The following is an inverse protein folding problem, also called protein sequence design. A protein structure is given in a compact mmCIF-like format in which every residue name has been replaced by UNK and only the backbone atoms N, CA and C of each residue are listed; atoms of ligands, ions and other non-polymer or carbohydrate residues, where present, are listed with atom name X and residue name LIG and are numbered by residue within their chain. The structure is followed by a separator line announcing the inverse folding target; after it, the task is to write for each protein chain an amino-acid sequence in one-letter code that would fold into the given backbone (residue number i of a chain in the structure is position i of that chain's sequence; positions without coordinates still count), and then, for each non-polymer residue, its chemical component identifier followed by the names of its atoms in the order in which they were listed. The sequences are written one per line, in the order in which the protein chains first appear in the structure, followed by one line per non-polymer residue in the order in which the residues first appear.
data_IF_008572674221
#
_entry.id   IF_008572674221
#
_cell.length_a   1.000
_cell.length_b   1.000
_cell.length_c   1.000
_cell.angle_alpha   90.00
_cell.angle_beta   90.00
_cell.angle_gamma   90.00
#
_symmetry.space_group_name_H-M   'P 1'
#
loop_
_entity.id
_entity.type
_entity.pdbx_description
1 polymer ?
#
# COMPACT_ATOMS: atom_id res chain seq x y z
N UNK A 1 14.32 -21.78 -7.81
CA UNK A 1 13.30 -20.74 -7.39
C UNK A 1 14.38 -19.32 -6.85
N UNK A 2 13.94 -18.35 -7.56
CA UNK A 2 14.03 -17.02 -7.19
C UNK A 2 14.30 -16.10 -6.07
N UNK A 3 14.73 -15.98 -5.48
CA UNK A 3 14.69 -14.97 -4.52
C UNK A 3 14.64 -13.45 -4.60
N UNK A 4 13.65 -13.17 -4.61
CA UNK A 4 13.40 -11.37 -5.11
C UNK A 4 13.92 -10.29 -4.21
N UNK A 5 15.34 -10.31 -4.43
CA UNK A 5 15.78 -9.59 -3.26
C UNK A 5 15.64 -8.14 -3.81
N UNK A 6 15.36 -7.90 -4.92
CA UNK A 6 14.59 -6.55 -5.32
C UNK A 6 13.70 -5.92 -5.08
N UNK A 7 12.43 -7.07 -4.93
CA UNK A 7 10.75 -6.69 -3.96
C UNK A 7 11.44 -6.20 -2.69
N UNK A 8 12.18 -6.91 -2.26
CA UNK A 8 12.20 -6.90 -0.67
C UNK A 8 13.00 -5.35 -0.19
N UNK A 9 14.17 -5.02 -1.16
CA UNK A 9 14.77 -3.91 -0.80
C UNK A 9 14.03 -2.65 -1.54
N UNK A 10 13.29 -2.66 -2.32
CA UNK A 10 12.42 -1.68 -2.96
C UNK A 10 11.15 -1.37 -1.41
N UNK A 11 10.62 -2.83 -0.71
CA UNK A 11 9.91 -2.82 0.36
C UNK A 11 10.64 -2.22 1.75
N UNK A 12 11.81 -2.37 1.97
CA UNK A 12 12.37 -1.91 2.76
C UNK A 12 12.69 -0.19 2.47
N UNK A 13 12.91 0.12 2.03
CA UNK A 13 13.16 1.21 1.37
C UNK A 13 11.89 2.35 1.39
N UNK A 14 10.68 1.85 0.67
CA UNK A 14 9.77 2.44 0.96
C UNK A 14 9.05 2.74 2.42
N UNK A 15 9.18 1.72 3.08
CA UNK A 15 8.98 1.89 4.99
C UNK A 15 9.41 2.79 5.38
N UNK A 16 10.88 2.99 4.94
CA UNK A 16 12.05 3.57 5.35
C UNK A 16 11.08 5.14 5.22
N UNK A 17 10.94 5.10 3.98
CA UNK A 17 10.65 6.54 3.57
C UNK A 17 9.20 6.90 3.89
N UNK A 18 8.50 5.92 4.09
CA UNK A 18 7.62 6.19 5.08
C UNK A 18 7.28 6.96 6.56
N UNK A 19 8.18 6.28 6.97
CA UNK A 19 8.63 6.76 8.51
C UNK A 19 8.90 8.15 8.50
N UNK A 20 9.42 8.14 7.23
CA UNK A 20 9.98 9.37 7.73
C UNK A 20 9.28 10.32 7.07
N UNK A 21 8.22 10.51 6.38
CA UNK A 21 7.07 11.24 6.19
C UNK A 21 6.32 11.09 6.88
N UNK A 22 6.72 10.15 7.95
CA UNK A 22 5.11 10.31 9.65
C UNK A 22 3.99 9.84 9.21
N UNK A 23 4.49 8.82 8.30
CA UNK A 23 3.11 8.18 7.91
C UNK A 23 2.20 7.27 9.22
N UNK A 24 1.51 7.15 9.66
CA UNK A 24 0.89 6.41 10.59
C UNK A 24 0.49 5.24 10.59
N UNK A 25 0.54 4.24 11.17
CA UNK A 25 -0.31 2.95 11.07
C UNK A 25 0.02 2.03 10.10
N UNK A 26 2.10 2.01 10.32
CA UNK A 26 1.90 1.14 8.51
C UNK A 26 1.59 -0.36 8.63
N UNK A 27 1.50 -0.87 7.99
CA UNK A 27 0.62 -2.18 8.04
C UNK A 27 0.94 -2.98 6.66
N UNK A 28 2.14 -3.97 7.01
CA UNK A 28 2.50 -4.65 5.95
C UNK A 28 2.25 -5.99 5.74
N UNK A 29 1.45 -6.34 4.35
CA UNK A 29 0.70 -7.86 4.53
C UNK A 29 1.73 -8.49 3.34
N UNK A 30 1.77 -9.19 3.46
CA UNK A 30 2.51 -10.44 2.69
C UNK A 30 0.99 -11.16 1.74
N UNK A 31 1.32 -11.03 0.66
CA UNK A 31 -0.16 -11.34 -0.26
C UNK A 31 -0.01 -12.52 -1.48
N UNK A 32 1.79 -12.95 -1.48
CA UNK A 32 2.28 -13.45 -2.85
C UNK A 32 1.56 -14.64 -3.37
N UNK A 33 0.48 -15.24 -1.70
CA UNK A 33 -0.05 -16.25 -2.29
C UNK A 33 -1.17 -16.33 -2.07
N UNK A 34 -1.92 -15.12 -2.17
CA UNK A 34 -3.12 -14.94 -2.17
C UNK A 34 -4.02 -13.86 -3.07
N UNK A 35 -2.92 -13.38 -3.65
CA UNK A 35 -3.71 -12.62 -5.19
C UNK A 35 -2.01 -12.53 -6.07
N UNK A 36 -3.26 -12.00 -6.42
CA UNK A 36 -2.54 -11.81 -8.49
C UNK A 36 -1.97 -10.22 -8.12
N UNK A 37 -2.04 -9.79 -7.33
CA UNK A 37 -2.22 -7.98 -7.74
C UNK A 37 -0.21 -7.73 -7.37
N UNK A 38 0.10 -8.76 -6.46
CA UNK A 38 1.72 -8.34 -5.77
C UNK A 38 2.00 -8.94 -4.89
N UNK A 39 3.33 -8.90 -4.49
CA UNK A 39 3.67 -9.74 -3.42
C UNK A 39 3.64 -9.15 -2.18
N UNK A 40 3.14 -7.83 -2.29
CA UNK A 40 2.97 -7.29 -0.75
C UNK A 40 2.36 -5.85 -0.28
N UNK A 41 1.38 -5.73 0.23
CA UNK A 41 0.46 -4.19 0.38
C UNK A 41 0.55 -3.77 1.63
N UNK A 42 0.83 -2.57 1.29
CA UNK A 42 1.54 -1.72 2.62
C UNK A 42 0.19 -0.89 2.87
N UNK A 43 -0.28 -0.72 3.85
CA UNK A 43 -1.72 0.33 4.19
C UNK A 43 -0.52 1.02 4.87
N UNK A 44 -0.96 2.76 4.97
CA UNK A 44 -0.65 3.62 5.58
C UNK A 44 -1.91 4.54 5.81
N UNK A 45 -1.71 5.24 7.02
CA UNK A 45 -2.30 6.50 6.77
C UNK A 45 -1.41 7.83 7.29
N UNK A 46 -2.71 9.08 6.65
CA UNK A 46 -1.67 10.09 6.41
C UNK A 46 -2.64 10.96 7.17
N UNK A 47 -2.46 11.56 8.35
CA UNK A 47 -3.07 12.66 9.54
C UNK A 47 -4.37 14.03 8.65
N UNK A 48 -4.02 14.00 7.14
CA UNK A 48 -4.90 14.90 6.65
C UNK A 48 -4.68 14.89 4.74
N UNK A 49 -5.44 15.41 4.08
CA UNK A 49 -5.88 14.96 2.97
C UNK A 49 -4.16 15.89 2.39
N UNK A 50 -3.80 16.98 2.80
CA UNK A 50 -2.43 17.22 2.51
C UNK A 50 -1.50 16.37 2.84
N UNK A 51 -1.50 15.60 4.23
CA UNK A 51 -0.25 14.94 4.22
C UNK A 51 -0.78 13.32 3.11
N UNK A 52 -1.59 13.16 2.91
CA UNK A 52 -1.53 12.38 2.20
C UNK A 52 -1.29 12.13 0.58
N UNK A 53 -1.43 13.30 0.68
CA UNK A 53 -0.77 13.71 -0.74
C UNK A 53 0.69 14.05 -1.00
N UNK A 54 1.34 14.76 0.34
CA UNK A 54 2.70 14.45 0.35
C UNK A 54 2.92 13.06 0.55
N UNK A 55 2.72 12.10 1.19
CA UNK A 55 3.33 10.61 1.65
C UNK A 55 3.30 10.33 0.04
N UNK A 56 2.12 10.30 -0.42
CA UNK A 56 2.09 9.87 -2.10
C UNK A 56 3.33 10.72 -2.96
N UNK A 57 2.88 11.74 -3.17
CA UNK A 57 4.04 12.83 -4.32
C UNK A 57 5.59 12.27 -3.89
N UNK A 58 5.71 12.49 -2.35
CA UNK A 58 7.89 11.47 -2.21
C UNK A 58 7.89 9.96 -2.39
N UNK A 59 6.31 9.69 -2.02
CA UNK A 59 7.11 8.37 -2.03
C UNK A 59 7.54 7.97 -3.72
N UNK A 60 6.42 8.75 -4.49
CA UNK A 60 6.70 8.88 -6.15
C UNK A 60 7.55 9.47 -6.47
N UNK A 61 8.33 10.54 -6.31
CA UNK A 61 9.42 10.93 -6.43
C UNK A 61 10.56 10.11 -6.29
N UNK A 62 10.80 9.79 -5.25
CA UNK A 62 11.72 8.94 -4.28
C UNK A 62 12.01 7.44 -5.25
N UNK A 63 11.15 6.93 -5.66
CA UNK A 63 11.12 5.79 -6.65
C UNK A 63 9.98 5.76 -7.69
N UNK A 64 10.97 6.83 -8.62
CA UNK A 64 10.24 6.89 -9.96
C UNK A 64 10.46 5.69 -10.47
N UNK A 65 11.91 5.50 -10.78
CA UNK A 65 11.85 4.05 -11.42
C UNK A 65 11.30 3.24 -11.10
N UNK A 66 10.30 2.64 -9.99
CA UNK A 66 9.47 1.93 -9.80
C UNK A 66 8.03 2.47 -9.91
N UNK A 67 7.65 2.89 -9.82
CA UNK A 67 6.42 3.21 -9.67
C UNK A 67 5.73 3.09 -10.83
N UNK A 68 4.71 2.64 -10.64
CA UNK A 68 4.56 1.79 -12.32
C UNK A 68 2.89 2.83 -12.47
N UNK A 69 2.50 3.26 -11.35
CA UNK A 69 1.15 3.89 -11.58
C UNK A 69 0.63 4.29 -10.53
N UNK A 70 -0.42 5.69 -10.43
CA UNK A 70 -0.73 6.25 -9.08
C UNK A 70 -2.26 6.39 -9.60
N UNK A 71 -2.97 5.91 -8.26
CA UNK A 71 -4.36 6.42 -8.61
C UNK A 71 -5.09 6.83 -7.31
N UNK A 72 -6.29 7.98 -7.70
CA UNK A 72 -6.83 8.41 -6.75
C UNK A 72 -8.88 7.69 -6.53
N UNK A 73 -8.99 6.78 -5.47
CA UNK A 73 -10.01 7.12 -5.26
C UNK A 73 -10.88 8.18 -4.51
N UNK A 74 -11.51 8.66 -5.13
CA UNK A 74 -12.56 10.01 -5.12
C UNK A 74 -11.88 10.62 -4.27
N UNK A 75 -11.25 11.67 -4.82
CA UNK A 75 -10.17 13.20 -3.82
C UNK A 75 -9.37 12.31 -3.49
N UNK A 76 -9.10 12.69 -1.94
CA UNK A 76 -7.65 12.24 -1.47
C UNK A 76 -7.72 11.26 0.00
N UNK A 77 -9.14 10.72 -0.38
CA UNK A 77 -9.41 10.03 0.80
C UNK A 77 -8.18 8.60 0.91
N UNK A 78 -8.32 7.98 -0.33
CA UNK A 78 -7.49 6.53 -0.71
C UNK A 78 -6.67 6.99 -2.41
N UNK A 79 -5.36 6.96 -1.97
CA UNK A 79 -4.78 7.29 -3.27
C UNK A 79 -3.60 5.63 -3.19
N UNK A 80 -3.37 5.45 -4.12
CA UNK A 80 -2.53 4.06 -4.24
C UNK A 80 -1.69 3.88 -4.94
N UNK A 81 -0.82 3.86 -5.12
CA UNK A 81 0.68 4.01 -5.73
C UNK A 81 0.97 2.13 -6.31
N UNK A 82 1.24 2.09 -7.14
CA UNK A 82 1.24 0.72 -7.98
C UNK A 82 2.73 0.50 -8.01
N UNK A 83 3.45 -0.48 -7.80
CA UNK A 83 5.25 -0.38 -7.87
C UNK A 83 5.32 -2.10 -8.71
N UNK A 84 3.90 -2.58 -9.06
CA UNK A 84 4.41 -3.86 -9.43
C UNK A 84 4.26 -5.01 -8.25
N UNK A 85 5.30 -5.08 -7.95
CA UNK A 85 4.86 -5.97 -6.72
C UNK A 85 4.88 -5.81 -5.92
N UNK A 86 4.61 -4.68 -5.51
CA UNK A 86 3.91 -3.82 -3.90
C UNK A 86 3.21 -2.33 -4.31
N UNK A 87 1.85 -2.83 -3.56
CA UNK A 87 0.95 -1.45 -3.66
C UNK A 87 0.81 -0.97 -2.59
N UNK A 88 1.32 0.07 -2.68
CA UNK A 88 0.89 1.26 -1.47
C UNK A 88 -0.37 1.70 -1.16
N UNK A 89 -1.02 2.43 -0.34
CA UNK A 89 -2.20 2.36 0.12
C UNK A 89 -2.32 3.73 0.90
N UNK A 90 -2.69 4.70 0.70
CA UNK A 90 -2.23 5.53 1.39
C UNK A 90 -3.80 6.48 2.39
N UNK A 91 -4.18 6.15 2.74
CA UNK A 91 -5.77 6.77 3.48
C UNK A 91 -5.61 7.49 4.33
N UNK A 92 -7.03 8.61 4.17
CA UNK A 92 -7.18 9.31 5.64
C UNK A 92 -7.58 8.39 6.85
N UNK A 93 -7.13 9.21 7.97
CA UNK A 93 -7.86 7.75 8.82
C UNK A 93 -9.40 7.08 8.49
N UNK A 94 -10.12 8.43 8.54
CA UNK A 94 -11.77 8.06 8.50
C UNK A 94 -11.49 6.90 7.24
N UNK A 95 -11.06 7.16 6.21
CA UNK A 95 -11.37 6.26 4.93
C UNK A 95 -10.84 4.85 5.23
N UNK A 96 -9.91 4.46 6.15
CA UNK A 96 -8.79 3.56 6.37
C UNK A 96 -9.69 2.49 7.13
N UNK A 97 -10.60 3.16 7.94
CA UNK A 97 -11.39 2.44 8.80
C UNK A 97 -12.71 2.35 8.09
N UNK A 98 -13.67 3.37 7.45
CA UNK A 98 -14.32 2.95 6.61
C UNK A 98 -13.70 1.65 5.46
N UNK A 99 -12.64 1.60 5.15
CA UNK A 99 -12.69 0.17 4.28
C UNK A 99 -12.23 -1.28 4.59
N UNK A 100 -11.65 -0.71 5.52
CA UNK A 100 -11.19 -2.09 6.31
C UNK A 100 -9.93 -3.19 5.50
N UNK A 101 -9.53 -2.53 4.84
CA UNK A 101 -8.84 -3.78 4.17
C UNK A 101 -8.04 -4.11 4.40
N UNK A 102 -7.08 -3.84 5.56
CA UNK A 102 -6.55 -4.97 5.96
C UNK A 102 -6.97 -6.17 7.00
N UNK A 103 -8.08 -5.90 6.99
CA UNK A 103 -9.31 -6.97 7.55
C UNK A 103 -9.78 -7.93 6.82
N UNK A 104 -10.00 -7.51 5.63
CA UNK A 104 -10.13 -8.14 4.80
C UNK A 104 -9.20 -9.35 4.59
N UNK A 105 -7.67 -8.95 4.32
CA UNK A 105 -6.80 -9.45 3.54
C UNK A 105 -6.31 -10.29 4.98
N UNK A 106 -6.38 -10.07 6.04
CA UNK A 106 -5.97 -10.69 7.30
C UNK A 106 -6.92 -11.87 7.55
N UNK A 107 -8.24 -11.77 7.46
CA UNK A 107 -9.10 -12.40 7.81
C UNK A 107 -9.64 -13.97 6.70
N UNK A 108 -9.02 -13.31 5.29
CA UNK A 108 -9.43 -14.18 4.51
C UNK A 108 -8.39 -14.66 4.28
N UNK A 109 -7.77 -15.47 4.63
CA UNK A 109 -6.73 -16.81 4.55
C UNK A 109 -7.53 -18.19 4.12
N UNK A 110 -8.73 -17.85 4.78
CA UNK A 110 -9.63 -18.76 4.31
C UNK A 110 -10.68 -18.87 3.44
N UNK A 111 -11.65 -17.88 3.41
CA UNK A 111 -12.01 -17.52 2.23
C UNK A 111 -11.62 -16.66 1.23
N UNK A 112 -10.62 -16.34 0.76
CA UNK A 112 -10.43 -15.45 -0.41
C UNK A 112 -10.80 -15.79 -1.24
N UNK A 113 -11.67 -16.52 -1.82
CA UNK A 113 -11.79 -17.15 -2.65
C UNK A 113 -13.41 -15.92 -3.24
N UNK A 114 -13.53 -16.28 -1.73
CA UNK A 114 -15.17 -15.66 -1.78
C UNK A 114 -14.82 -14.19 -1.79
N UNK A 115 -14.28 -13.81 -1.51
CA UNK A 115 -14.03 -12.30 -1.28
C UNK A 115 -13.95 -11.29 -2.34
N UNK A 116 -14.95 -11.16 -2.86
CA UNK A 116 -15.29 -10.21 -4.05
C UNK A 116 -14.25 -9.05 -3.83
N UNK A 117 -13.25 -9.12 -4.04
CA UNK A 117 -12.50 -7.68 -4.16
C UNK A 117 -12.57 -7.36 -5.05
N UNK A 118 -12.87 -7.13 -5.55
CA UNK A 118 -13.20 -6.66 -6.78
C UNK A 118 -13.40 -6.07 -7.60
#
# INVERSE_FOLDING_TARGET
MKINLGVKNLLKKIIKDLEXLKAKNIEVLDIKNRSALGDYMILVSGTSSRHVNAIVNNIVKSNKKNXISTEGLKSTDWLIVDFGDIILNVFKPEAREHYSLEKIWKNNDLKDEKVGFG
#
